data_IF_871968238383
#
_entry.id   IF_871968238383
#
_cell.length_a   1.000
_cell.length_b   1.000
_cell.length_c   1.000
_cell.angle_alpha   90.00
_cell.angle_beta   90.00
_cell.angle_gamma   90.00
#
_symmetry.space_group_name_H-M   'P 1'
#
loop_
_entity.id
_entity.type
_entity.pdbx_description
1 polymer ?
#
# COMPACT_ATOMS: atom_id res chain seq x y z
N UNK A 1 -2.23 -18.91 -4.67
CA UNK A 1 -2.53 -19.40 -3.63
C UNK A 1 -1.95 -17.85 -2.67
N UNK A 2 -2.74 -17.45 -2.08
CA UNK A 2 -2.58 -16.51 -0.89
C UNK A 2 -1.50 -16.48 -0.45
N UNK A 3 -0.66 -15.59 -0.53
CA UNK A 3 1.40 -15.31 -0.13
C UNK A 3 1.12 -15.49 1.98
N UNK A 4 0.36 -14.89 2.23
CA UNK A 4 0.15 -15.26 3.65
C UNK A 4 -0.93 -15.57 4.28
N UNK A 5 -0.96 -16.76 3.94
CA UNK A 5 -2.18 -18.02 5.02
C UNK A 5 -1.82 -18.09 6.23
N UNK A 6 -2.89 -17.93 7.06
CA UNK A 6 -2.53 -18.55 8.38
C UNK A 6 -1.03 -17.12 9.25
N UNK A 7 -1.49 -16.00 8.37
CA UNK A 7 -0.27 -15.08 9.00
C UNK A 7 -0.86 -13.69 9.27
N UNK A 8 -0.22 -13.13 10.45
CA UNK A 8 -1.26 -11.40 11.17
C UNK A 8 -0.97 -10.57 10.21
N UNK A 9 -1.78 -9.74 10.07
CA UNK A 9 -1.90 -8.54 9.41
C UNK A 9 -0.72 -7.49 10.11
N UNK A 10 0.72 -7.52 9.39
CA UNK A 10 1.95 -6.17 9.77
C UNK A 10 2.06 -5.15 8.70
N UNK A 11 2.62 -4.66 9.04
CA UNK A 11 3.04 -3.44 8.12
C UNK A 11 3.75 -3.68 6.67
N UNK A 12 4.09 -4.71 6.87
CA UNK A 12 4.69 -5.36 5.64
C UNK A 12 3.90 -5.91 4.71
N UNK A 13 3.30 -6.87 5.21
CA UNK A 13 1.80 -7.68 4.29
C UNK A 13 0.91 -6.18 4.11
N UNK A 14 0.60 -5.15 4.79
CA UNK A 14 -0.41 -4.24 4.55
C UNK A 14 0.12 -2.61 3.17
N UNK A 15 1.53 -2.99 3.44
CA UNK A 15 2.39 -2.41 2.11
C UNK A 15 2.38 -3.00 1.39
N UNK A 16 2.74 -4.56 0.72
CA UNK A 16 2.33 -4.86 -0.28
C UNK A 16 0.80 -5.49 -0.50
N UNK A 17 0.16 -5.45 0.15
CA UNK A 17 -1.40 -5.48 -0.28
C UNK A 17 -2.06 -4.03 -0.57
N UNK A 18 -1.11 -3.03 -0.26
CA UNK A 18 -1.54 -1.56 -0.33
C UNK A 18 -1.35 -1.49 -2.44
N UNK A 19 0.13 -1.70 -2.09
CA UNK A 19 0.62 -1.69 -3.78
C UNK A 19 -0.32 -2.54 -4.72
N UNK A 20 -0.05 -3.51 -4.30
CA UNK A 20 -1.31 -4.72 -5.10
C UNK A 20 -2.34 -3.76 -5.46
N UNK A 21 -3.53 -3.47 -4.69
CA UNK A 21 -4.34 -3.33 -4.71
C UNK A 21 -4.62 -1.46 -5.22
N UNK A 22 -4.01 -0.70 -4.95
CA UNK A 22 -4.45 0.78 -5.05
C UNK A 22 -3.09 0.95 -6.12
N UNK A 23 -2.23 0.32 -6.43
CA UNK A 23 -1.09 1.04 -7.45
C UNK A 23 -1.77 2.22 -8.50
N UNK A 24 -0.88 3.10 -9.39
CA UNK A 24 -1.89 4.00 -9.82
C UNK A 24 -2.95 4.83 -9.81
N UNK A 25 -3.46 4.54 -8.75
CA UNK A 25 -4.69 5.04 -8.21
C UNK A 25 -4.03 6.56 -7.42
N UNK A 26 -4.77 7.55 -7.58
CA UNK A 26 -4.47 8.93 -7.64
C UNK A 26 -5.13 9.39 -6.23
N UNK A 27 -6.35 8.79 -5.99
CA UNK A 27 -7.21 9.55 -5.01
C UNK A 27 -8.26 8.31 -3.97
N UNK A 28 -7.54 7.93 -2.88
CA UNK A 28 -8.08 6.77 -2.35
C UNK A 28 -8.08 7.39 -0.71
N UNK A 29 -9.64 7.54 -0.82
CA UNK A 29 -9.31 7.50 1.20
C UNK A 29 -8.98 6.25 2.12
N UNK A 30 -8.23 7.00 3.46
CA UNK A 30 -7.66 6.03 4.08
C UNK A 30 -8.34 5.04 4.92
N UNK A 31 -9.78 5.48 5.08
CA UNK A 31 -10.82 4.50 5.65
C UNK A 31 -10.85 3.24 4.57
N UNK A 32 -11.28 3.26 3.20
CA UNK A 32 -10.99 2.61 2.00
C UNK A 32 -10.09 1.77 2.01
N UNK A 33 -8.82 2.31 2.29
CA UNK A 33 -7.90 1.14 2.30
C UNK A 33 -7.50 0.60 3.17
N UNK A 34 -7.93 0.52 4.18
CA UNK A 34 -7.69 -0.18 5.53
C UNK A 34 -8.73 -1.25 5.57
N UNK A 35 -9.95 -0.76 5.07
CA UNK A 35 -11.19 -2.22 4.65
C UNK A 35 -10.89 -2.85 3.84
N UNK A 36 -10.29 -2.27 2.49
CA UNK A 36 -10.04 -3.10 1.69
C UNK A 36 -8.87 -3.97 1.76
N UNK A 37 -7.69 -3.55 2.54
CA UNK A 37 -6.47 -4.40 2.91
C UNK A 37 -7.00 -5.71 3.56
N UNK A 38 -7.98 -5.11 5.04
CA UNK A 38 -7.84 -6.22 5.93
C UNK A 38 -8.91 -7.20 5.25
N UNK A 39 -10.02 -6.74 4.57
CA UNK A 39 -11.08 -7.85 3.89
C UNK A 39 -10.21 -8.76 3.23
N UNK A 40 -8.98 -7.97 2.04
CA UNK A 40 -8.28 -8.24 1.18
C UNK A 40 -7.64 -9.52 2.06
N UNK A 41 -6.80 -9.28 3.07
CA UNK A 41 -6.17 -10.33 3.80
C UNK A 41 -6.96 -11.36 4.32
N UNK A 42 -8.26 -11.17 5.07
CA UNK A 42 -8.84 -12.12 5.77
C UNK A 42 -9.55 -13.12 4.49
N UNK A 43 -10.01 -12.41 3.77
CA UNK A 43 -10.52 -13.38 2.68
C UNK A 43 -9.24 -14.58 1.92
N UNK A 44 -7.84 -13.98 1.80
CA UNK A 44 -7.08 -14.75 1.66
C UNK A 44 -6.83 -15.99 2.46
N UNK A 45 -7.36 -16.24 3.71
CA UNK A 45 -7.30 -16.99 4.89
C UNK A 45 -5.87 -16.44 5.86
N UNK A 46 -5.50 -15.06 6.07
CA UNK A 46 -4.88 -14.37 6.58
C UNK A 46 -5.86 -14.22 8.07
N UNK A 47 -4.72 -14.00 9.27
CA UNK A 47 -5.44 -13.67 10.46
C UNK A 47 -5.99 -12.35 10.68
N UNK A 48 -7.02 -11.79 11.20
CA UNK A 48 -7.42 -10.50 11.43
C UNK A 48 -5.82 -9.94 12.72
N UNK A 49 -5.58 -8.58 12.82
CA UNK A 49 -4.62 -8.56 13.89
C UNK A 49 -5.91 -7.67 14.77
N UNK A 50 -5.82 -6.93 16.16
CA UNK A 50 -6.16 -6.60 16.62
C UNK A 50 -6.32 -4.76 16.51
N UNK A 51 -5.41 -4.58 15.40
CA UNK A 51 -5.43 -3.02 15.37
C UNK A 51 -4.97 -2.75 13.99
N UNK A 52 -5.97 -3.80 12.42
CA UNK A 52 -5.50 -4.16 10.92
C UNK A 52 -5.20 -2.42 10.30
N UNK A 53 -5.69 -1.47 11.44
CA UNK A 53 -5.94 0.19 10.63
C UNK A 53 -4.07 0.85 11.08
N UNK A 54 -4.07 0.54 12.43
CA UNK A 54 -2.02 0.49 12.62
C UNK A 54 -1.00 -0.17 12.27
N UNK A 55 -1.44 -1.57 11.54
CA UNK A 55 -0.34 -1.77 10.70
C UNK A 55 -0.50 -1.14 9.29
N UNK A 56 -1.79 -0.72 8.77
CA UNK A 56 -2.25 0.36 7.23
C UNK A 56 -1.31 1.54 7.54
N UNK A 57 -1.56 2.14 8.92
CA UNK A 57 -0.92 3.47 8.71
C UNK A 57 0.87 3.66 8.87
N UNK A 58 1.31 2.22 9.35
CA UNK A 58 2.78 2.18 9.04
C UNK A 58 3.46 1.75 8.23
N UNK A 59 2.77 0.95 7.10
CA UNK A 59 2.56 1.08 5.67
C UNK A 59 2.56 2.14 5.05
N UNK A 60 1.29 3.10 4.89
CA UNK A 60 1.20 4.18 4.65
C UNK A 60 2.71 5.01 4.52
N UNK A 61 3.01 5.48 6.12
CA UNK A 61 3.99 6.31 5.88
C UNK A 61 5.47 5.51 5.76
N UNK A 62 5.68 4.33 5.37
CA UNK A 62 6.77 3.41 4.66
C UNK A 62 7.07 3.65 3.39
N UNK A 63 5.53 3.38 2.55
CA UNK A 63 5.26 3.95 0.84
C UNK A 63 5.91 5.71 1.17
N UNK A 64 5.39 6.58 1.30
CA UNK A 64 5.60 7.79 1.55
C UNK A 64 6.98 8.13 1.66
N UNK A 65 7.78 7.36 2.56
CA UNK A 65 9.07 7.42 2.79
C UNK A 65 10.45 7.39 1.92
N UNK A 66 9.45 6.17 0.74
CA UNK A 66 10.07 5.69 -0.07
C UNK A 66 9.38 6.50 -1.34
N UNK A 67 8.54 7.20 -1.90
CA UNK A 67 8.03 8.32 -2.92
C UNK A 67 6.86 6.97 -3.56
N UNK A 68 7.06 5.96 -2.91
CA UNK A 68 5.55 5.57 -3.90
C UNK A 68 4.15 5.44 -3.26
N UNK A 69 3.80 7.02 -2.41
CA UNK A 69 2.52 7.00 -1.85
C UNK A 69 2.71 8.25 -1.20
N UNK A 70 1.92 9.53 -1.57
CA UNK A 70 1.42 10.63 -1.37
C UNK A 70 0.58 10.88 -0.65
N UNK A 71 -0.07 11.90 0.12
CA UNK A 71 -1.48 12.67 0.73
C UNK A 71 -1.48 13.47 0.85
N UNK A 72 -1.65 13.96 -0.84
CA UNK A 72 -1.78 15.75 -1.13
C UNK A 72 -3.11 16.45 -0.29
N UNK A 73 -3.93 15.34 0.10
CA UNK A 73 -5.25 16.20 0.86
C UNK A 73 -5.16 15.17 2.54
N UNK A 74 -5.54 15.68 3.44
CA UNK A 74 -5.41 15.23 4.66
C UNK A 74 -6.86 13.95 4.09
N UNK A 75 -6.31 12.69 4.18
CA UNK A 75 -7.03 11.72 4.53
C UNK A 75 -7.37 10.91 3.25
N UNK A 76 -6.50 11.22 1.98
CA UNK A 76 -6.49 10.90 0.41
C UNK A 76 -5.48 11.00 0.05
N UNK A 77 -5.04 9.73 -0.36
CA UNK A 77 -3.61 8.45 -0.98
C UNK A 77 -3.50 8.42 -2.17
N UNK A 78 -2.62 8.35 -3.32
CA UNK A 78 -2.06 8.55 -4.15
C UNK A 78 -1.13 8.01 -4.09
N UNK A 79 -1.15 6.94 -5.47
CA UNK A 79 -0.04 5.74 -4.96
C UNK A 79 0.55 5.53 -7.00
N UNK A 80 2.06 5.53 -6.90
CA UNK A 80 2.64 5.61 -8.21
C UNK A 80 2.24 4.28 -8.99
N UNK A 81 2.24 4.15 -9.92
CA UNK A 81 1.74 2.98 -11.19
C UNK A 81 3.73 2.46 -10.65
N UNK A 82 3.69 1.51 -11.30
CA UNK A 82 4.97 0.56 -11.63
C UNK A 82 5.29 1.20 -13.09
N UNK A 83 5.06 1.68 -14.16
CA UNK A 83 4.97 2.22 -15.05
C UNK A 83 5.67 3.96 -14.39
N UNK A 84 5.43 4.06 -13.42
CA UNK A 84 5.79 5.54 -13.23
C UNK A 84 7.06 5.63 -12.27
N UNK A 85 6.79 4.73 -11.96
CA UNK A 85 8.40 4.00 -10.71
C UNK A 85 9.42 3.74 -12.33
N UNK A 86 8.85 2.73 -13.45
CA UNK A 86 10.07 2.86 -14.13
C UNK A 86 10.90 4.22 -15.27
N UNK A 87 9.46 4.91 -15.38
CA UNK A 87 9.82 6.37 -15.92
C UNK A 87 10.97 7.34 -15.26
N UNK A 88 10.48 6.72 -13.87
CA UNK A 88 11.25 8.16 -12.92
C UNK A 88 12.39 7.46 -12.95
N UNK A 89 13.00 6.39 -12.63
CA UNK A 89 14.06 5.85 -12.59
C UNK A 89 14.95 5.92 -14.51
N UNK A 90 14.82 5.69 -15.14
CA UNK A 90 15.21 5.89 -16.13
C UNK A 90 15.13 7.71 -16.59
N UNK A 91 14.45 8.35 -16.58
CA UNK A 91 14.83 9.59 -16.37
C UNK A 91 15.71 10.05 -15.30
N UNK A 92 16.05 9.44 -14.55
CA UNK A 92 17.23 9.61 -13.18
C UNK A 92 18.59 8.88 -14.27
N UNK A 93 18.25 8.17 -14.97
CA UNK A 93 19.48 7.11 -15.54
C UNK A 93 19.91 8.33 -16.79
N UNK A 94 19.16 8.83 -17.15
CA UNK A 94 18.96 9.64 -18.54
C UNK A 94 20.02 11.23 -18.32
N UNK A 95 20.04 11.71 -16.98
CA UNK A 95 20.23 13.12 -16.69
C UNK A 95 22.21 12.44 -16.45
N UNK A 96 22.91 11.48 -16.20
CA UNK A 96 24.10 11.54 -16.78
C UNK A 96 24.97 11.36 -17.55
#
# INVERSE_FOLDING_TARGET
>A
MYKYKDEILDKSIAAELIIELFQGNQKVRRGTIGDRVEQTHIDGGGLPHNNSQWAVTLALDGLKALRLANNPVRGEWSFLSIDDMIARFESLLDTN
#
